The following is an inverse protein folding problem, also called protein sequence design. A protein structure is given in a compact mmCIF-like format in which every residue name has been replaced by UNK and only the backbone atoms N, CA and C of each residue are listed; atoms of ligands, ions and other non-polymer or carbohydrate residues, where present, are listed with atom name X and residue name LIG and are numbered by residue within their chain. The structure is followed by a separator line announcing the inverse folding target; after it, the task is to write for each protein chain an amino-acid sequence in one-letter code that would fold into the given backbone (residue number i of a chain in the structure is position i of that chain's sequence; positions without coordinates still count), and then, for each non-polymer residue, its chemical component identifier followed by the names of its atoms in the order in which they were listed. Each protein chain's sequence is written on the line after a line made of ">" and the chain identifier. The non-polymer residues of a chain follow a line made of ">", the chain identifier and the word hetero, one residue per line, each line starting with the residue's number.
data_IF_176487013108
#
_entry.id   IF_176487013108
#
_cell.length_a   1.000
_cell.length_b   1.000
_cell.length_c   1.000
_cell.angle_alpha   90.00
_cell.angle_beta   90.00
_cell.angle_gamma   90.00
#
_symmetry.space_group_name_H-M   'P 1'
#
loop_
_entity.id
_entity.type
_entity.pdbx_description
1 polymer ?
#
# COMPACT_ATOMS: atom_id res chain seq x y z
N UNK A 1 19.51 -3.52 1.85
CA UNK A 1 18.92 -2.64 1.44
C UNK A 1 17.63 -1.53 0.23
N UNK A 2 16.89 -1.48 0.06
CA UNK A 2 15.99 -1.33 -1.09
C UNK A 2 16.77 -0.03 -1.60
N UNK A 3 17.31 -0.17 -2.80
CA UNK A 3 17.94 0.84 -3.30
C UNK A 3 16.18 1.70 -4.26
N UNK A 4 16.27 2.77 -3.44
CA UNK A 4 15.13 3.74 -4.22
C UNK A 4 15.55 4.59 -5.01
N UNK A 5 16.81 4.54 -5.91
CA UNK A 5 17.00 5.21 -7.13
C UNK A 5 16.57 4.54 -8.29
N UNK A 6 16.57 3.21 -8.55
CA UNK A 6 15.68 2.25 -9.09
C UNK A 6 14.05 2.08 -8.65
N UNK A 7 13.51 2.09 -10.35
CA UNK A 7 12.24 1.90 -10.10
C UNK A 7 11.46 0.41 -9.23
N UNK A 8 10.75 0.64 -8.66
CA UNK A 8 10.53 -0.82 -7.68
C UNK A 8 8.84 -0.69 -7.70
N UNK A 9 8.12 -1.80 -7.36
CA UNK A 9 6.70 -1.80 -7.86
C UNK A 9 6.48 -2.58 -6.08
N UNK A 10 5.32 -2.56 -5.55
CA UNK A 10 4.71 -3.01 -4.92
C UNK A 10 3.35 -3.87 -5.12
N UNK A 11 2.91 -5.12 -3.91
CA UNK A 11 1.86 -5.37 -4.69
C UNK A 11 1.04 -6.01 -3.36
N UNK A 12 -0.04 -6.47 -3.35
CA UNK A 12 -0.81 -6.28 -2.22
C UNK A 12 -1.85 -7.48 -2.18
N UNK A 13 -0.69 -8.77 -1.79
CA UNK A 13 -2.20 -10.51 -1.97
C UNK A 13 -3.09 -9.89 -1.79
N UNK A 14 -4.17 -10.91 -2.17
CA UNK A 14 -5.51 -11.32 -1.80
C UNK A 14 -5.65 -11.99 -0.46
N UNK A 15 -5.83 -11.39 0.25
CA UNK A 15 -6.20 -12.41 1.59
C UNK A 15 -8.13 -12.08 2.38
N UNK A 16 -8.47 -11.61 1.78
CA UNK A 16 -10.24 -11.51 2.16
C UNK A 16 -10.34 -10.64 3.40
N UNK A 17 -10.61 -11.27 4.07
CA UNK A 17 -11.13 -10.54 5.57
C UNK A 17 -9.57 -9.99 6.37
N UNK A 18 -9.22 -10.89 5.22
CA UNK A 18 -7.14 -10.12 6.48
C UNK A 18 -6.40 -9.01 5.67
N UNK A 19 -7.59 -8.35 4.96
CA UNK A 19 -7.35 -7.40 4.11
C UNK A 19 -7.02 -6.57 5.04
N UNK A 20 -7.92 -6.24 6.08
CA UNK A 20 -8.52 -5.31 7.67
C UNK A 20 -6.33 -4.83 7.54
N UNK A 21 -5.70 -5.64 7.71
CA UNK A 21 -4.38 -5.78 8.55
C UNK A 21 -3.36 -5.12 7.44
N UNK A 22 -3.92 -4.74 6.29
CA UNK A 22 -2.96 -3.80 5.09
C UNK A 22 -3.54 -1.97 5.59
N UNK A 23 -4.68 -1.84 6.38
CA UNK A 23 -4.93 -0.57 7.00
C UNK A 23 -3.60 -0.31 7.83
N UNK A 24 -3.27 -1.19 9.16
CA UNK A 24 -2.32 -0.81 9.87
C UNK A 24 -0.61 -0.58 9.21
N UNK A 25 -0.47 -1.90 8.37
CA UNK A 25 1.20 -2.10 7.42
C UNK A 25 0.93 -1.15 6.82
N UNK A 26 0.30 -0.33 6.15
CA UNK A 26 0.08 0.47 5.13
C UNK A 26 0.34 1.88 5.89
N UNK A 27 -0.66 2.10 7.01
CA UNK A 27 -0.42 3.69 8.02
C UNK A 27 1.01 3.28 8.99
N UNK A 28 1.81 2.24 8.96
CA UNK A 28 3.09 2.37 9.97
C UNK A 28 3.89 3.02 8.67
N UNK A 29 3.96 2.29 7.20
CA UNK A 29 4.88 2.22 6.67
C UNK A 29 4.60 4.37 6.28
N UNK A 30 3.55 4.80 5.96
CA UNK A 30 3.15 5.80 5.66
C UNK A 30 3.97 7.05 6.70
N UNK A 31 3.34 6.46 7.62
CA UNK A 31 3.91 7.57 9.34
C UNK A 31 5.91 7.64 9.13
N UNK A 32 6.47 6.30 8.78
CA UNK A 32 8.00 6.03 9.34
C UNK A 32 8.54 6.53 7.91
N UNK A 33 8.00 6.04 6.58
CA UNK A 33 9.02 5.95 5.17
C UNK A 33 7.89 5.95 4.44
N UNK A 34 7.38 7.02 4.19
CA UNK A 34 5.90 7.21 3.34
C UNK A 34 6.74 7.51 1.88
N UNK A 35 7.62 8.21 1.52
CA UNK A 35 8.23 7.46 0.21
C UNK A 35 8.30 6.48 -0.39
N UNK A 36 8.01 5.13 0.28
CA UNK A 36 8.19 4.37 -0.21
C UNK A 36 7.04 3.75 -0.29
N UNK A 37 5.99 4.02 -0.51
CA UNK A 37 5.09 3.84 -1.31
C UNK A 37 4.27 5.23 -2.07
N UNK A 38 4.76 6.35 -1.74
CA UNK A 38 4.42 7.34 -2.73
C UNK A 38 5.23 7.62 -4.29
N UNK A 39 6.61 7.19 -3.85
CA UNK A 39 7.40 6.92 -5.05
C UNK A 39 7.00 5.28 -6.14
N UNK A 40 6.86 4.51 -5.44
CA UNK A 40 6.36 3.00 -6.17
C UNK A 40 6.16 3.34 -7.55
N UNK A 41 6.64 3.20 -8.25
CA UNK A 41 6.33 3.32 -10.07
C UNK A 41 5.25 2.60 -10.19
N UNK A 42 4.53 1.36 -9.84
CA UNK A 42 3.16 0.34 -9.69
C UNK A 42 2.82 0.23 -8.69
N UNK A 43 1.75 0.33 -8.40
CA UNK A 43 1.07 -0.82 -7.32
C UNK A 43 -0.40 -1.87 -7.79
N UNK A 44 0.09 -2.96 -7.17
CA UNK A 44 -0.67 -3.93 -7.60
C UNK A 44 -0.91 -4.54 -6.39
N UNK A 45 -2.49 -5.46 -6.80
CA UNK A 45 -3.64 -5.83 -5.48
C UNK A 45 -4.23 -7.29 -6.38
N UNK A 46 -4.23 -8.04 -6.02
CA UNK A 46 -5.77 -9.37 -5.82
C UNK A 46 -6.72 -8.83 -4.94
N UNK A 47 -7.95 -9.41 -5.41
CA UNK A 47 -8.85 -9.45 -4.25
C UNK A 47 -8.91 -8.32 -3.16
N UNK A 48 -8.73 -8.17 -2.05
CA UNK A 48 -8.85 -7.65 -0.63
C UNK A 48 -7.45 -6.29 -1.21
N UNK A 49 -6.57 -7.57 -1.43
CA UNK A 49 -5.16 -6.49 -1.95
C UNK A 49 -5.16 -5.57 -2.51
N UNK A 50 -6.17 -5.39 -3.85
CA UNK A 50 -6.81 -5.01 -5.12
C UNK A 50 -6.87 -3.73 -4.21
N UNK A 51 -8.90 -3.78 -3.41
CA UNK A 51 -8.92 -2.52 -2.95
C UNK A 51 -8.08 -1.65 -2.20
N UNK A 52 -7.11 -1.96 -1.38
CA UNK A 52 -6.17 -1.56 -0.88
C UNK A 52 -5.06 -1.06 -2.08
N UNK A 53 -4.69 -1.52 -2.35
CA UNK A 53 -4.18 -0.80 -3.85
C UNK A 53 -4.47 0.33 -4.37
N UNK A 54 -5.78 0.28 -4.40
CA UNK A 54 -6.77 1.18 -5.59
C UNK A 54 -6.75 2.47 -4.60
N UNK A 55 -7.10 2.25 -3.04
CA UNK A 55 -7.16 2.99 -1.98
C UNK A 55 -6.06 3.94 -1.90
N UNK A 56 -4.84 3.17 -2.04
CA UNK A 56 -3.14 4.09 -2.07
C UNK A 56 -3.05 4.46 -3.57
N UNK A 57 -3.62 3.87 -4.48
CA UNK A 57 -2.77 5.01 -5.71
C UNK A 57 -4.11 6.27 -5.62
N UNK A 58 -5.20 6.02 -5.43
CA UNK A 58 -6.26 7.15 -5.54
C UNK A 58 -5.98 8.51 -4.44
N UNK A 59 -5.49 8.39 -3.28
CA UNK A 59 -4.95 9.18 -2.62
C UNK A 59 -6.26 9.43 -0.98
N UNK A 60 -6.89 7.98 -1.41
CA UNK A 60 -7.83 8.44 0.04
C UNK A 60 -7.66 8.18 1.09
N UNK A 61 -7.47 8.72 2.02
CA UNK A 61 -6.72 9.01 3.46
C UNK A 61 -7.00 8.15 4.01
N UNK A 62 -6.04 6.92 4.49
CA UNK A 62 -5.86 5.88 5.77
C UNK A 62 -7.10 5.70 6.70
N UNK A 63 -7.26 6.80 7.50
CA UNK A 63 -8.34 7.31 8.76
C UNK A 63 -9.36 7.43 8.00
N UNK A 64 -10.30 7.42 6.74
CA UNK A 64 -11.42 7.05 6.48
C UNK A 64 -11.74 5.75 5.77
N UNK A 65 -11.31 5.01 6.23
CA UNK A 65 -11.06 3.43 5.98
C UNK A 65 -11.83 2.68 7.13
N UNK A 66 -11.38 3.48 8.49
CA UNK A 66 -11.34 2.67 9.85
C UNK A 66 -12.75 2.80 10.20
#
# INVERSE_FOLDING_TARGET
>A
MLDLSKEWSISFAGCGFMGIYYVGVTSCILERFPRFLQEASKVYGASAGALMAAVGTLGIPLGELA
#
